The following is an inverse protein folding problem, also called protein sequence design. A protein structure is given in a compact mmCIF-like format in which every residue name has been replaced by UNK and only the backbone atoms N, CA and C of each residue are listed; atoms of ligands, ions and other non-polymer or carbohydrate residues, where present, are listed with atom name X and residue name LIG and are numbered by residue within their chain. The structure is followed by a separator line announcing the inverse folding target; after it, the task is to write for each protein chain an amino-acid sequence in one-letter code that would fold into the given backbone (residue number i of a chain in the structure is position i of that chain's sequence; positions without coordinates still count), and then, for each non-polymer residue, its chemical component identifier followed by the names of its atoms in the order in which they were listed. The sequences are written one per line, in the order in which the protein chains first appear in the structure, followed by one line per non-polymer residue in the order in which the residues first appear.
data_IF_463882751292
#
_entry.id   IF_463882751292
#
_cell.length_a   1.000
_cell.length_b   1.000
_cell.length_c   1.000
_cell.angle_alpha   90.00
_cell.angle_beta   90.00
_cell.angle_gamma   90.00
#
_symmetry.space_group_name_H-M   'P 1'
#
loop_
_entity.id
_entity.type
_entity.pdbx_description
1 polymer ?
#
# COMPACT_ATOMS: atom_id res chain seq x y z
N UNK A 1 14.92 -1.22 -12.39
CA UNK A 1 15.21 -1.92 -10.57
C UNK A 1 16.25 -2.50 -10.36
N UNK A 2 17.24 -2.43 -10.65
CA UNK A 2 17.81 -4.18 -10.50
C UNK A 2 17.11 -5.20 -10.33
N UNK A 3 16.31 -5.48 -10.79
CA UNK A 3 14.97 -6.96 -10.56
C UNK A 3 14.78 -6.61 -9.54
N UNK A 4 13.91 -5.51 -9.10
CA UNK A 4 13.09 -5.41 -8.23
C UNK A 4 11.85 -4.85 -8.61
N UNK A 5 10.76 -5.19 -8.53
CA UNK A 5 9.27 -5.43 -8.61
C UNK A 5 8.59 -3.86 -7.70
N UNK A 6 8.49 -3.10 -8.44
CA UNK A 6 7.55 -2.32 -7.77
C UNK A 6 6.13 -2.48 -7.38
N UNK A 7 5.55 -2.60 -6.32
CA UNK A 7 4.05 -3.02 -5.83
C UNK A 7 4.11 -1.75 -4.99
N UNK A 8 2.61 -1.37 -5.12
CA UNK A 8 2.23 -0.05 -4.08
C UNK A 8 1.69 -0.85 -3.38
N UNK A 9 1.42 -0.42 -2.10
CA UNK A 9 1.17 -0.63 -0.45
C UNK A 9 0.59 0.51 0.26
N UNK A 10 -0.85 0.49 0.25
CA UNK A 10 -1.66 1.55 1.66
C UNK A 10 -2.51 0.78 2.23
N UNK A 11 -2.35 1.16 3.44
CA UNK A 11 -3.01 0.57 4.49
C UNK A 11 -3.67 1.56 5.04
N UNK A 12 -4.85 1.03 6.53
CA UNK A 12 -5.67 1.90 7.30
C UNK A 12 -5.39 1.15 8.77
N UNK A 13 -5.15 1.92 9.46
CA UNK A 13 -4.59 1.04 10.57
C UNK A 13 -5.59 2.01 11.81
N UNK A 14 -5.73 1.51 13.10
CA UNK A 14 -5.60 1.88 14.66
C UNK A 14 -5.28 2.80 15.12
N UNK A 15 -3.97 3.73 14.66
CA UNK A 15 -3.15 4.69 15.18
C UNK A 15 -1.82 4.37 14.32
N UNK A 16 -0.70 5.09 14.94
CA UNK A 16 0.26 5.29 14.57
C UNK A 16 1.74 4.83 14.99
N UNK A 17 1.69 3.67 15.61
CA UNK A 17 2.57 2.92 15.80
C UNK A 17 2.63 1.53 15.94
N UNK A 18 2.97 1.10 14.73
CA UNK A 18 3.13 -0.46 13.86
C UNK A 18 2.97 -1.31 15.32
N UNK A 19 3.76 -1.09 16.39
CA UNK A 19 4.01 -2.13 17.60
C UNK A 19 2.78 -2.38 18.10
N UNK A 20 2.01 -1.26 18.54
CA UNK A 20 1.40 -1.05 19.62
C UNK A 20 -0.57 -0.93 18.59
N UNK A 21 -0.39 -0.34 17.45
CA UNK A 21 -1.59 -0.47 17.30
C UNK A 21 -2.29 -1.23 15.98
N UNK A 22 -3.20 -1.68 15.46
CA UNK A 22 -4.14 -2.56 15.03
C UNK A 22 -3.70 -1.89 13.53
N UNK A 23 -3.42 -3.02 12.59
CA UNK A 23 -3.53 -2.91 11.08
C UNK A 23 -5.34 -3.31 10.52
N UNK A 24 -5.83 -2.27 9.75
CA UNK A 24 -7.21 -2.43 9.58
C UNK A 24 -7.62 -2.85 8.70
N UNK A 25 -7.16 -2.80 7.18
CA UNK A 25 -7.01 -3.15 5.69
C UNK A 25 -5.61 -2.64 5.33
N UNK A 26 -5.43 -3.68 4.29
CA UNK A 26 -4.43 -3.45 3.67
C UNK A 26 -4.93 -3.44 1.70
N UNK A 27 -4.08 -2.79 1.08
CA UNK A 27 -4.64 -2.91 -0.53
C UNK A 27 -3.05 -3.16 -0.64
N UNK A 28 -3.01 -3.94 -2.13
CA UNK A 28 -1.70 -3.79 -2.92
C UNK A 28 -2.36 -3.49 -3.99
N UNK A 29 -1.70 -2.37 -5.19
CA UNK A 29 -1.98 -2.25 -6.30
C UNK A 29 -0.46 -2.71 -7.10
N UNK A 30 -0.50 -3.98 -8.22
CA UNK A 30 0.31 -4.03 -8.88
C UNK A 30 0.87 -3.29 -10.22
N UNK A 31 1.84 -3.10 -10.17
CA UNK A 31 2.56 -2.62 -11.85
C UNK A 31 2.96 -3.24 -12.73
N UNK A 32 2.18 -3.17 -14.03
CA UNK A 32 2.59 -3.83 -15.29
C UNK A 32 3.58 -3.10 -15.76
N UNK A 33 4.73 -3.83 -16.67
CA UNK A 33 5.60 -3.49 -17.21
C UNK A 33 6.02 -3.74 -18.44
N UNK A 34 5.81 -3.00 -19.55
CA UNK A 34 6.20 -3.49 -21.32
C UNK A 34 7.09 -2.68 -21.81
N UNK A 35 6.25 -1.65 -22.37
CA UNK A 35 7.33 -0.53 -23.11
C UNK A 35 7.18 0.55 -22.20
N UNK A 36 6.04 0.61 -21.52
CA UNK A 36 5.33 1.80 -19.90
C UNK A 36 5.28 1.03 -18.74
N UNK A 37 5.31 2.14 -17.99
CA UNK A 37 4.68 1.06 -16.62
C UNK A 37 3.20 1.37 -16.73
N UNK A 38 2.42 0.81 -16.10
CA UNK A 38 1.12 0.99 -16.20
C UNK A 38 0.52 0.42 -14.72
N UNK A 39 -0.72 0.95 -14.31
CA UNK A 39 -1.21 0.26 -13.19
C UNK A 39 -1.80 -1.16 -13.44
N UNK A 40 -1.47 -2.09 -12.55
CA UNK A 40 -2.33 -3.27 -12.91
C UNK A 40 -3.49 -3.60 -11.51
N UNK A 41 -3.40 -4.66 -11.76
CA UNK A 41 -4.59 -5.16 -10.45
C UNK A 41 -4.38 -4.81 -8.96
N UNK A 42 -5.68 -4.36 -8.64
CA UNK A 42 -5.21 -3.87 -7.06
C UNK A 42 -6.64 -5.22 -6.43
N UNK A 43 -5.55 -5.31 -5.42
CA UNK A 43 -5.70 -6.79 -4.39
C UNK A 43 -6.05 -5.96 -2.39
N UNK A 44 -7.26 -6.32 -2.07
CA UNK A 44 -7.20 -5.82 -0.50
C UNK A 44 -7.95 -6.60 0.25
N UNK A 45 -7.79 -6.69 1.18
CA UNK A 45 -8.28 -6.91 2.57
C UNK A 45 -8.67 -6.00 3.40
N UNK A 46 -10.03 -6.45 4.24
CA UNK A 46 -10.16 -6.13 5.71
C UNK A 46 -9.64 -6.89 6.48
N UNK A 47 -9.02 -6.33 7.59
CA UNK A 47 -7.85 -7.14 8.71
C UNK A 47 -8.56 -7.52 9.75
N UNK A 48 -8.64 -8.22 10.78
CA UNK A 48 -9.48 -8.32 11.82
C UNK A 48 -8.27 -7.83 13.01
N UNK A 49 -8.51 -6.75 13.73
CA UNK A 49 -8.08 -6.33 14.60
C UNK A 49 -6.63 -7.42 15.57
N UNK A 50 -5.73 -7.41 15.21
CA UNK A 50 -4.75 -8.15 15.86
C UNK A 50 -5.26 -8.23 17.70
N UNK A 51 -5.17 -9.65 18.27
CA UNK A 51 -5.41 -9.52 19.95
C UNK A 51 -4.57 -8.79 20.51
N UNK A 52 -4.64 -7.81 21.67
CA UNK A 52 -3.66 -7.32 22.15
C UNK A 52 -3.39 -5.43 21.91
N UNK A 53 -4.20 -5.39 20.00
CA UNK A 53 -3.69 -4.21 19.79
C UNK A 53 -4.86 -3.48 19.81
N UNK A 54 -4.41 -1.51 19.91
CA UNK A 54 -5.19 -0.58 19.59
C UNK A 54 -5.76 -0.55 18.52
N UNK A 55 -6.80 0.40 18.69
CA UNK A 55 -7.88 0.85 17.62
C UNK A 55 -8.26 2.24 18.29
N UNK A 56 -8.11 3.08 17.89
CA UNK A 56 -8.22 4.62 18.36
C UNK A 56 -9.65 4.90 17.88
N UNK A 57 -10.63 5.53 18.65
CA UNK A 57 -11.61 5.70 17.87
C UNK A 57 -11.43 7.33 16.74
N UNK A 58 -10.17 7.74 17.26
CA UNK A 58 -9.98 8.97 16.23
C UNK A 58 -9.71 8.43 14.73
N UNK A 59 -9.24 7.13 14.95
CA UNK A 59 -8.71 6.49 13.38
C UNK A 59 -9.49 6.18 12.48
N UNK A 60 -10.41 5.74 13.43
CA UNK A 60 -11.92 4.68 13.20
C UNK A 60 -12.67 6.03 12.57
N UNK A 61 -12.86 7.13 13.29
CA UNK A 61 -13.62 8.21 12.21
C UNK A 61 -13.07 8.85 11.31
N UNK A 62 -11.61 8.82 11.45
CA UNK A 62 -10.88 9.27 10.18
C UNK A 62 -11.07 8.43 9.17
N UNK A 63 -11.09 7.14 8.94
CA UNK A 63 -10.89 5.91 7.78
C UNK A 63 -12.02 6.10 7.62
N UNK A 64 -13.28 6.41 8.55
CA UNK A 64 -14.61 5.53 8.16
C UNK A 64 -14.86 3.94 8.30
N UNK A 65 -13.96 3.08 9.50
CA UNK A 65 -13.99 2.05 9.37
C UNK A 65 -14.97 1.44 10.07
N UNK A 66 -16.02 1.05 9.85
CA UNK A 66 -17.17 0.41 10.94
C UNK A 66 -16.48 -1.40 11.27
N UNK A 67 -15.75 -1.80 12.36
CA UNK A 67 -15.46 -3.22 12.32
C UNK A 67 -16.57 -3.89 12.35
N UNK A 68 -17.66 -3.68 12.98
CA UNK A 68 -18.11 -5.03 13.02
C UNK A 68 -19.42 -4.94 12.12
N UNK A 69 -19.15 -4.25 10.61
CA UNK A 69 -20.13 -3.84 9.50
C UNK A 69 -20.27 -5.67 8.73
N UNK A 70 -21.46 -5.80 8.82
CA UNK A 70 -21.63 -7.41 8.35
C UNK A 70 -20.73 -7.99 6.89
N UNK A 71 -20.86 -6.74 5.87
CA UNK A 71 -20.34 -7.20 4.76
C UNK A 71 -19.25 -6.89 4.71
N UNK A 72 -18.04 -6.45 5.89
CA UNK A 72 -17.06 -6.01 5.75
C UNK A 72 -15.93 -7.16 5.53
N UNK A 73 -16.54 -8.46 5.55
CA UNK A 73 -15.40 -10.06 5.07
C UNK A 73 -14.37 -9.43 5.68
N UNK A 74 -13.66 -9.55 6.95
CA UNK A 74 -12.35 -9.08 7.92
C UNK A 74 -11.97 -10.60 7.84
N UNK A 75 -10.23 -10.60 7.45
CA UNK A 75 -9.60 -11.98 7.41
C UNK A 75 -8.94 -11.52 8.76
N UNK A 76 -8.00 -12.95 9.04
CA UNK A 76 -6.76 -12.61 10.10
C UNK A 76 -5.94 -11.99 9.34
N UNK A 77 -4.95 -11.18 10.12
CA UNK A 77 -3.92 -10.40 9.33
C UNK A 77 -3.08 -11.62 8.57
N UNK A 78 -2.73 -12.45 9.04
CA UNK A 78 -1.98 -13.63 9.03
C UNK A 78 -2.27 -14.48 7.20
N UNK A 79 -3.68 -14.71 7.16
CA UNK A 79 -4.55 -14.44 6.26
C UNK A 79 -3.91 -13.95 5.35
N UNK A 80 -4.49 -12.49 5.13
CA UNK A 80 -4.14 -11.42 4.31
C UNK A 80 -2.82 -11.46 3.72
N UNK A 81 -2.15 -11.29 4.46
CA UNK A 81 -0.66 -10.80 4.10
C UNK A 81 -0.02 -12.53 3.37
N UNK A 82 -0.57 -13.51 3.90
CA UNK A 82 -0.12 -14.64 2.90
C UNK A 82 -0.72 -14.80 1.33
N UNK A 83 -1.81 -14.21 1.12
CA UNK A 83 -2.88 -14.11 -0.12
C UNK A 83 -2.13 -13.11 -0.47
N UNK A 84 -1.76 -11.94 -0.66
CA UNK A 84 -1.20 -10.76 -0.85
C UNK A 84 -0.01 -11.18 -1.06
N UNK A 85 0.68 -11.54 -0.38
CA UNK A 85 2.48 -11.82 -0.69
C UNK A 85 2.76 -13.12 -1.89
N UNK A 86 1.49 -14.25 -2.20
CA UNK A 86 1.24 -14.98 -3.18
C UNK A 86 0.65 -14.26 -4.65
N UNK A 87 0.01 -13.40 -4.67
CA UNK A 87 -0.18 -12.52 -5.43
C UNK A 87 1.15 -11.87 -5.94
N UNK A 88 1.71 -11.44 -5.19
CA UNK A 88 3.07 -10.62 -5.41
C UNK A 88 4.28 -11.38 -6.30
N UNK A 89 4.45 -12.75 -5.19
CA UNK A 89 5.02 -13.33 -6.16
C UNK A 89 4.96 -14.21 -7.19
N UNK A 90 3.58 -14.50 -7.34
CA UNK A 90 3.16 -15.02 -9.01
C UNK A 90 4.01 -13.81 -9.83
N UNK A 91 3.52 -12.39 -9.61
CA UNK A 91 3.83 -11.11 -10.28
C UNK A 91 5.06 -10.78 -10.39
N UNK A 92 6.07 -10.91 -9.42
CA UNK A 92 7.19 -10.89 -9.60
C UNK A 92 7.98 -12.27 -10.61
N UNK A 93 7.57 -12.97 -10.42
CA UNK A 93 7.87 -14.26 -11.03
C UNK A 93 7.76 -14.19 -12.47
N UNK A 94 6.72 -13.42 -12.95
CA UNK A 94 6.16 -12.72 -14.48
C UNK A 94 7.53 -12.35 -14.66
N UNK A 95 8.23 -11.11 -14.06
CA UNK A 95 8.90 -9.85 -14.47
C UNK A 95 10.34 -10.27 -14.47
N UNK A 96 10.40 -11.67 -14.19
CA UNK A 96 12.04 -12.40 -13.31
C UNK A 96 12.61 -11.52 -12.68
N UNK A 97 11.50 -10.93 -11.66
CA UNK A 97 12.03 -9.69 -10.44
C UNK A 97 12.74 -10.94 -9.02
N UNK A 98 13.87 -10.58 -8.55
CA UNK A 98 14.42 -11.07 -7.48
C UNK A 98 13.39 -10.64 -6.28
N UNK A 99 12.87 -9.65 -5.75
CA UNK A 99 12.20 -8.66 -4.76
C UNK A 99 11.15 -8.31 -5.36
N UNK A 100 10.24 -7.67 -4.44
CA UNK A 100 9.11 -6.52 -4.49
C UNK A 100 10.18 -5.70 -3.73
N UNK A 101 9.97 -4.24 -4.37
CA UNK A 101 10.05 -3.11 -3.67
C UNK A 101 8.59 -2.22 -2.95
N UNK A 102 8.37 -1.61 -1.87
CA UNK A 102 7.18 -1.69 -1.69
C UNK A 102 7.48 0.07 -2.27
N UNK A 103 6.28 0.88 -3.00
CA UNK A 103 5.80 2.12 -3.52
C UNK A 103 4.87 2.78 -2.28
N UNK A 104 4.44 3.66 -1.79
CA UNK A 104 3.56 4.53 -0.77
C UNK A 104 3.91 5.70 -1.05
N UNK A 105 3.06 6.15 -0.45
CA UNK A 105 2.64 7.91 -0.16
C UNK A 105 2.93 7.93 1.08
N UNK A 106 4.10 8.20 1.46
CA UNK A 106 4.90 8.45 3.17
C UNK A 106 5.11 6.69 3.35
N UNK A 107 5.41 6.01 2.66
CA UNK A 107 6.03 4.49 2.35
C UNK A 107 6.38 3.83 3.66
N UNK A 108 7.27 4.68 4.05
CA UNK A 108 8.21 4.33 5.61
C UNK A 108 6.73 4.13 6.87
N UNK A 109 5.52 4.24 6.98
CA UNK A 109 4.75 4.02 7.52
C UNK A 109 3.84 2.35 7.03
N UNK A 110 3.78 2.45 5.99
CA UNK A 110 3.66 1.03 5.75
C UNK A 110 4.27 -0.10 5.80
N UNK A 111 5.07 0.56 5.23
CA UNK A 111 6.76 -0.67 5.68
C UNK A 111 6.84 -1.24 7.19
N UNK A 112 6.54 0.48 8.08
CA UNK A 112 6.28 0.38 9.37
C UNK A 112 5.58 -1.01 9.80
N UNK A 113 4.42 -0.63 9.89
CA UNK A 113 3.27 -1.96 10.32
C UNK A 113 3.49 -3.00 9.64
N UNK A 114 3.67 -3.46 8.12
CA UNK A 114 3.92 -4.17 7.01
C UNK A 114 4.66 -5.21 8.02
N UNK A 115 6.18 -4.58 8.54
CA UNK A 115 7.30 -5.11 8.95
C UNK A 115 6.75 -5.61 10.27
N UNK A 116 5.97 -5.01 11.14
CA UNK A 116 5.80 -5.29 12.55
C UNK A 116 4.52 -6.77 12.21
N UNK A 117 3.47 -6.06 11.45
CA UNK A 117 2.55 -7.62 10.90
C UNK A 117 3.47 -9.11 10.46
N UNK A 118 4.50 -8.69 9.69
CA UNK A 118 5.10 -9.84 9.33
C UNK A 118 6.14 -10.73 10.61
N UNK A 119 6.24 -10.26 11.79
CA UNK A 119 7.18 -10.36 12.73
C UNK A 119 6.43 -10.81 13.70
N UNK A 120 5.09 -10.08 14.30
CA UNK A 120 3.92 -10.92 14.80
C UNK A 120 3.35 -12.16 14.78
N UNK A 121 3.08 -11.93 13.03
CA UNK A 121 2.34 -13.41 12.19
C UNK A 121 3.95 -14.58 12.43
N UNK A 122 5.02 -14.28 12.71
CA UNK A 122 5.84 -15.34 12.60
C UNK A 122 6.04 -15.57 10.91
N UNK A 123 5.92 -14.50 10.04
CA UNK A 123 6.17 -15.37 8.76
C UNK A 123 7.57 -15.00 8.36
N UNK A 124 7.71 -16.07 7.65
CA UNK A 124 9.64 -16.15 7.96
C UNK A 124 10.47 -15.34 6.26
N UNK A 125 9.34 -14.99 5.50
CA UNK A 125 9.51 -14.81 3.86
C UNK A 125 8.34 -13.70 3.65
N UNK A 126 9.21 -12.67 3.53
CA UNK A 126 8.44 -11.38 2.92
C UNK A 126 9.04 -11.51 1.14
N UNK A 127 8.12 -10.89 0.75
CA UNK A 127 8.58 -10.52 -0.98
C UNK A 127 9.21 -9.07 -1.15
N UNK A 128 8.92 -8.22 0.18
CA UNK A 128 9.32 -7.12 -0.14
C UNK A 128 11.26 -7.05 0.46
N UNK A 129 11.71 -6.10 -0.35
CA UNK A 129 12.29 -5.75 0.28
C UNK A 129 12.37 -4.80 1.71
N UNK A 130 13.10 -5.69 3.11
CA UNK A 130 12.79 -5.02 4.39
C UNK A 130 13.21 -3.52 4.72
N UNK A 131 13.58 -2.50 3.95
CA UNK A 131 13.97 -1.44 4.75
C UNK A 131 13.94 -0.43 3.31
N UNK A 132 14.03 -0.65 1.98
CA UNK A 132 14.07 -0.23 1.04
C UNK A 132 12.65 0.71 0.13
N UNK A 133 11.89 1.70 -0.37
CA UNK A 133 11.03 2.12 -0.60
C UNK A 133 11.46 3.03 -1.80
N UNK A 134 10.34 3.08 -2.66
CA UNK A 134 10.08 4.40 -3.44
C UNK A 134 8.70 5.03 -2.63
N UNK A 135 8.60 6.29 -2.68
CA UNK A 135 7.91 7.30 -1.87
C UNK A 135 7.38 8.48 -2.58
N UNK A 136 6.05 8.14 -2.88
CA UNK A 136 5.32 9.11 -3.86
C UNK A 136 5.28 10.76 -3.35
N UNK A 137 5.70 10.79 -1.53
CA UNK A 137 5.61 12.32 -1.18
C UNK A 137 7.24 13.12 -2.01
N UNK A 138 7.89 12.47 -2.07
CA UNK A 138 9.31 12.50 -2.59
C UNK A 138 9.45 13.13 -3.70
N UNK A 139 8.91 11.63 -4.73
CA UNK A 139 9.05 11.89 -6.16
C UNK A 139 8.44 12.64 -6.78
N UNK A 140 7.04 13.06 -6.08
CA UNK A 140 6.13 13.71 -6.42
C UNK A 140 6.28 15.16 -5.85
N UNK A 141 7.06 15.43 -4.80
CA UNK A 141 7.35 17.05 -4.61
C UNK A 141 8.57 17.35 -5.21
N UNK A 142 9.35 16.10 -5.42
CA UNK A 142 10.60 16.72 -6.95
C UNK A 142 9.86 17.14 -8.30
N UNK A 143 8.69 16.49 -8.94
CA UNK A 143 8.30 16.33 -10.11
C UNK A 143 7.08 17.70 -9.79
N UNK A 144 6.35 17.63 -9.20
CA UNK A 144 5.27 18.26 -9.57
C UNK A 144 5.22 19.87 -8.39
N UNK A 145 6.27 19.93 -7.42
CA UNK A 145 6.50 20.79 -6.12
C UNK A 145 4.91 20.58 -5.23
N UNK A 146 4.23 19.11 -4.93
CA UNK A 146 3.27 18.79 -3.95
C UNK A 146 4.07 17.91 -3.14
N UNK A 147 3.88 18.04 -2.03
CA UNK A 147 3.57 16.51 -1.69
C UNK A 147 2.06 15.93 -1.05
N UNK A 148 0.88 16.67 -1.21
CA UNK A 148 -0.25 15.90 -0.64
C UNK A 148 -0.65 15.12 -1.49
N UNK A 149 -1.14 13.57 -1.40
CA UNK A 149 -1.58 12.78 -2.66
C UNK A 149 -2.51 13.46 -4.19
N UNK A 150 -3.13 13.54 -3.27
CA UNK A 150 -4.34 14.81 -4.35
C UNK A 150 -4.05 15.57 -4.36
N UNK A 151 -3.35 16.47 -4.15
CA UNK A 151 -3.14 17.44 -5.33
C UNK A 151 -1.56 17.19 -6.32
N UNK A 152 -0.55 15.92 -5.54
CA UNK A 152 0.01 15.59 -6.99
C UNK A 152 -0.89 15.20 -7.79
N UNK A 153 -2.09 13.97 -7.58
CA UNK A 153 -2.42 13.45 -8.93
C UNK A 153 -3.49 14.95 -9.79
N UNK A 154 -3.85 15.83 -8.71
CA UNK A 154 -4.31 16.43 -10.14
C UNK A 154 -3.66 17.13 -10.72
N UNK A 155 -2.38 17.54 -10.66
CA UNK A 155 -1.19 18.38 -10.83
C UNK A 155 -0.52 17.11 -12.18
N UNK A 156 -0.26 16.02 -11.92
CA UNK A 156 -0.38 15.26 -12.81
C UNK A 156 -1.68 14.88 -13.97
N UNK A 157 -2.90 15.38 -13.80
CA UNK A 157 -4.18 15.48 -14.82
C UNK A 157 -4.67 14.13 -14.31
N UNK A 158 -4.88 13.43 -12.69
CA UNK A 158 -5.85 12.91 -12.29
C UNK A 158 -6.67 12.99 -12.05
N UNK A 159 -8.39 12.42 -11.64
CA UNK A 159 -9.16 12.93 -10.94
C UNK A 159 -8.84 12.46 -9.65
N UNK A 160 -9.48 13.35 -8.69
CA UNK A 160 -9.47 12.50 -7.15
C UNK A 160 -10.31 12.75 -6.48
N UNK A 161 -11.31 11.76 -5.89
CA UNK A 161 -12.59 11.81 -5.46
C UNK A 161 -12.73 11.91 -4.14
N UNK A 162 -12.50 12.98 -3.15
CA UNK A 162 -12.42 13.03 -1.81
C UNK A 162 -13.51 11.88 -0.75
N UNK A 163 -14.34 11.96 -1.40
CA UNK A 163 -15.77 10.73 -0.97
C UNK A 163 -14.75 8.97 -0.57
N UNK A 164 -13.87 8.68 -1.63
CA UNK A 164 -13.13 7.55 -1.57
C UNK A 164 -11.68 7.54 -0.91
N UNK A 165 -11.27 8.87 -0.58
CA UNK A 165 -10.12 8.76 0.24
C UNK A 165 -10.11 8.07 1.14
N UNK A 166 -9.07 7.94 2.07
CA UNK A 166 -8.80 7.06 2.98
C UNK A 166 -9.68 5.67 2.97
N UNK A 167 -9.52 5.13 1.93
CA UNK A 167 -9.59 3.98 1.60
C UNK A 167 -8.43 3.42 0.96
N UNK A 168 -8.02 2.04 1.62
CA UNK A 168 -6.23 1.47 0.81
C UNK A 168 -6.49 1.15 -0.23
N UNK A 169 -7.71 0.74 -0.95
CA UNK A 169 -7.99 0.52 -2.17
C UNK A 169 -7.53 1.52 -3.11
N UNK A 170 -8.53 2.55 -3.22
CA UNK A 170 -8.48 3.87 -3.70
C UNK A 170 -7.03 4.38 -3.77
N UNK A 171 -6.47 4.64 -2.66
CA UNK A 171 -5.12 5.62 -2.26
C UNK A 171 -3.79 4.79 -3.11
N UNK A 172 -3.91 3.32 -2.74
CA UNK A 172 -3.35 2.52 -3.35
C UNK A 172 -3.19 3.07 -4.92
N UNK A 173 -3.97 2.68 -5.67
CA UNK A 173 -4.83 2.94 -7.37
C UNK A 173 -3.96 4.36 -7.56
N UNK A 174 -4.76 5.96 -6.93
CA UNK A 174 -3.98 6.74 -7.09
C UNK A 174 -1.89 6.64 -6.98
N UNK A 175 -2.03 6.20 -6.03
CA UNK A 175 -0.93 6.54 -5.83
C UNK A 175 -0.17 5.55 -6.88
N UNK A 176 -0.44 4.32 -7.29
CA UNK A 176 0.33 3.57 -8.41
C UNK A 176 -0.11 4.41 -9.66
N UNK A 177 -1.39 5.21 -10.43
CA UNK A 177 -1.27 6.28 -10.94
C UNK A 177 -0.01 7.31 -10.81
N UNK A 178 0.33 7.73 -10.32
CA UNK A 178 0.95 8.92 -9.78
C UNK A 178 2.51 8.42 -9.87
N UNK A 179 2.55 7.24 -9.30
CA UNK A 179 3.80 6.37 -9.77
C UNK A 179 4.39 6.44 -11.18
N UNK A 180 3.65 5.35 -11.68
CA UNK A 180 3.50 5.25 -13.02
C UNK A 180 3.65 6.52 -13.98
N UNK A 181 2.80 7.52 -13.81
CA UNK A 181 3.02 9.04 -14.89
C UNK A 181 4.22 9.27 -14.69
N UNK A 182 4.88 9.94 -13.18
CA UNK A 182 6.60 9.90 -12.60
C UNK A 182 7.41 9.39 -13.58
N UNK A 183 7.31 7.74 -13.75
CA UNK A 183 8.07 7.18 -14.12
C UNK A 183 8.01 7.41 -15.77
N UNK A 184 7.30 7.19 -16.32
CA UNK A 184 7.37 7.43 -17.69
C UNK A 184 7.57 9.12 -18.57
N UNK A 185 7.20 9.73 -16.95
CA UNK A 185 8.03 11.29 -17.88
C UNK A 185 9.47 10.89 -17.72
N UNK A 186 10.34 10.58 -16.77
CA UNK A 186 11.78 10.02 -16.77
C UNK A 186 12.39 9.82 -17.83
N UNK A 187 11.74 8.32 -18.02
CA UNK A 187 12.33 7.77 -19.15
C UNK A 187 12.05 8.16 -20.40
#
# INVERSE_FOLDING_TARGET
FRKFLPVVVDIETGGFDPFNDALLEIAITLIDYDKDFRVGSTHRHHIIPFEGLNVSEESLEFTGIELNHPLRNAVDEKEALKDLFSIINKHKNKYECSRAILVGHNAHFDLGFLNASIKRNNIKRSPFHPFSVFDTVSIGGIFTGQTVLARIAKELGFEYENELAHSASYDSEITAKVFCRILNNIN
#
